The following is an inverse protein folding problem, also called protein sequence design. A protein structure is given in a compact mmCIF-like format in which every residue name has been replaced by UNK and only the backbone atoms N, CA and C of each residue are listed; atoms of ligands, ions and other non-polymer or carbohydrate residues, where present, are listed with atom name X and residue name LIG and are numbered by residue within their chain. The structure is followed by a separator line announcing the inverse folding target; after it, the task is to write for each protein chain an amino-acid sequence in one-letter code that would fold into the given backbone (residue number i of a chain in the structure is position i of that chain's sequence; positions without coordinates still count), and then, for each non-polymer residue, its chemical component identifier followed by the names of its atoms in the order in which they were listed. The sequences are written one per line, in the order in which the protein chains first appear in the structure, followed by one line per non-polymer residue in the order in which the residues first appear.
data_IF_391157887016
#
_entry.id   IF_391157887016
#
_cell.length_a   1.000
_cell.length_b   1.000
_cell.length_c   1.000
_cell.angle_alpha   90.00
_cell.angle_beta   90.00
_cell.angle_gamma   90.00
#
_symmetry.space_group_name_H-M   'P 1'
#
loop_
_entity.id
_entity.type
_entity.pdbx_description
1 polymer ?
#
# COMPACT_ATOMS: atom_id res chain seq x y z
N UNK A 1 -30.16 -14.74 -20.60
CA UNK A 1 -29.81 -15.81 -19.41
C UNK A 1 -29.93 -14.71 -17.94
N UNK A 2 -30.40 -14.86 -17.34
CA UNK A 2 -30.73 -13.92 -16.09
C UNK A 2 -29.40 -14.04 -14.90
N UNK A 3 -28.23 -13.50 -14.50
CA UNK A 3 -27.94 -14.19 -13.53
C UNK A 3 -28.45 -13.20 -12.13
N UNK A 4 -29.00 -13.81 -11.56
CA UNK A 4 -29.59 -13.36 -10.35
C UNK A 4 -28.85 -12.73 -9.05
N UNK A 5 -28.51 -11.94 -8.97
CA UNK A 5 -27.75 -10.94 -7.98
C UNK A 5 -28.47 -11.12 -6.61
N UNK A 6 -28.21 -12.53 -5.88
CA UNK A 6 -27.92 -12.98 -5.06
C UNK A 6 -26.71 -12.07 -3.58
N UNK A 7 -26.63 -11.53 -3.21
CA UNK A 7 -25.60 -10.93 -1.94
C UNK A 7 -24.42 -11.80 -2.31
N UNK A 8 -23.49 -11.31 -3.56
CA UNK A 8 -21.95 -11.41 -3.13
C UNK A 8 -21.69 -10.89 -1.50
N UNK A 9 -21.13 -10.98 -0.71
CA UNK A 9 -20.73 -10.43 0.38
C UNK A 9 -20.40 -9.19 0.73
N UNK A 10 -20.90 -8.37 1.12
CA UNK A 10 -20.17 -6.92 1.16
C UNK A 10 -18.87 -6.65 0.87
N UNK A 11 -18.10 -7.21 1.87
CA UNK A 11 -16.26 -7.81 1.83
C UNK A 11 -15.75 -8.14 0.33
N UNK A 12 -16.15 -9.01 0.14
CA UNK A 12 -15.94 -9.90 -1.93
C UNK A 12 -16.19 -8.31 -2.50
N UNK A 13 -17.08 -7.64 -2.71
CA UNK A 13 -16.99 -6.85 -3.72
C UNK A 13 -16.22 -5.54 -3.52
N UNK A 14 -15.97 -5.41 -1.97
CA UNK A 14 -15.29 -4.27 -1.39
C UNK A 14 -13.61 -4.20 -1.97
N UNK A 15 -13.17 -5.54 -1.60
CA UNK A 15 -12.10 -6.28 -2.30
C UNK A 15 -11.57 -6.10 -3.55
N UNK A 16 -12.59 -6.18 -4.35
CA UNK A 16 -12.30 -6.10 -6.01
C UNK A 16 -12.45 -4.76 -6.23
N UNK A 17 -13.01 -3.97 -5.87
CA UNK A 17 -13.03 -2.76 -6.04
C UNK A 17 -11.58 -2.17 -5.53
N UNK A 18 -11.09 -2.62 -4.43
CA UNK A 18 -9.82 -2.07 -3.91
C UNK A 18 -8.54 -2.69 -5.16
N UNK A 19 -9.01 -3.88 -5.33
CA UNK A 19 -7.81 -4.34 -6.16
C UNK A 19 -7.80 -3.43 -7.54
N UNK A 20 -8.94 -3.29 -7.65
CA UNK A 20 -9.02 -2.54 -9.59
C UNK A 20 -8.22 -0.94 -9.17
N UNK A 21 -8.76 -0.66 -7.76
CA UNK A 21 -8.28 0.95 -7.70
C UNK A 21 -6.28 1.05 -7.33
N UNK A 22 -5.93 -0.26 -6.77
CA UNK A 22 -4.55 -1.07 -6.61
C UNK A 22 -3.82 -0.74 -7.91
N UNK A 23 -4.52 -1.41 -9.11
CA UNK A 23 -4.09 -1.59 -10.23
C UNK A 23 -3.82 -0.62 -11.27
N UNK A 24 -4.95 0.25 -10.97
CA UNK A 24 -5.48 1.55 -11.40
C UNK A 24 -4.25 2.36 -10.79
N UNK A 25 -3.58 2.52 -9.67
CA UNK A 25 -2.73 3.60 -8.94
C UNK A 25 -1.37 3.12 -9.52
N UNK A 26 -0.75 1.78 -9.68
CA UNK A 26 -0.04 1.05 -10.42
C UNK A 26 0.55 1.50 -11.84
N UNK A 27 -0.81 1.95 -12.74
CA UNK A 27 -0.84 2.48 -13.83
C UNK A 27 0.43 3.67 -13.87
N UNK A 28 -0.02 4.79 -13.12
CA UNK A 28 0.78 5.81 -12.64
C UNK A 28 1.85 6.11 -11.62
N UNK A 29 1.81 4.98 -10.78
CA UNK A 29 2.64 5.68 -9.76
C UNK A 29 3.72 4.35 -9.66
N UNK A 30 4.92 3.76 -9.43
CA UNK A 30 5.60 2.66 -8.72
C UNK A 30 5.61 2.12 -7.48
N UNK A 31 5.22 3.25 -6.90
CA UNK A 31 4.60 3.02 -5.04
C UNK A 31 3.28 3.29 -4.92
N UNK A 32 2.41 1.85 -4.69
CA UNK A 32 1.15 2.24 -3.89
C UNK A 32 1.10 1.96 -2.81
N UNK A 33 0.71 2.90 -1.90
CA UNK A 33 0.29 2.48 -0.35
C UNK A 33 -1.77 2.17 -0.02
N UNK A 34 -1.52 0.88 0.66
CA UNK A 34 -2.74 0.49 0.93
C UNK A 34 -2.71 0.73 2.37
N UNK A 35 -3.75 1.54 2.50
CA UNK A 35 -4.07 2.19 3.83
C UNK A 35 -5.46 2.13 4.53
N UNK A 36 -4.94 1.49 6.00
CA UNK A 36 -6.42 1.24 6.48
C UNK A 36 -6.44 0.82 7.70
N UNK A 37 -7.59 0.50 8.38
CA UNK A 37 -7.37 -0.09 9.95
C UNK A 37 -6.86 -1.40 10.50
N UNK A 38 -6.30 -1.56 11.59
CA UNK A 38 -5.71 -2.70 12.08
C UNK A 38 -6.70 -3.63 11.50
N UNK A 39 -6.45 -5.24 11.23
CA UNK A 39 -7.39 -6.08 10.93
C UNK A 39 -8.45 -6.30 9.83
N UNK A 40 -8.24 -4.77 8.88
CA UNK A 40 -9.23 -4.82 7.80
C UNK A 40 -9.22 -5.75 6.42
N UNK A 41 -8.10 -6.22 6.90
CA UNK A 41 -8.07 -7.96 5.76
C UNK A 41 -7.01 -6.84 4.24
N UNK A 42 -5.64 -6.23 5.19
CA UNK A 42 -4.82 -5.69 3.74
C UNK A 42 -3.97 -6.21 3.65
N UNK A 43 -3.34 -7.21 4.18
CA UNK A 43 -2.82 -8.38 4.43
C UNK A 43 -2.94 -9.83 3.50
N UNK A 44 -4.30 -9.77 3.40
CA UNK A 44 -5.01 -10.84 2.97
C UNK A 44 -5.03 -10.05 1.33
N UNK A 45 -5.26 -8.73 0.98
CA UNK A 45 -5.86 -8.32 -0.21
C UNK A 45 -4.55 -8.29 -1.06
N UNK A 46 -3.43 -7.94 -0.38
CA UNK A 46 -2.25 -7.60 -0.94
C UNK A 46 -1.41 -9.06 -1.17
N UNK A 47 -1.98 -10.44 -0.34
CA UNK A 47 -1.59 -11.66 -1.00
C UNK A 47 -2.44 -12.01 -2.25
N UNK A 48 -3.92 -11.92 -1.86
CA UNK A 48 -4.62 -11.71 -3.08
C UNK A 48 -4.24 -11.17 -4.61
N UNK A 49 -3.79 -10.14 -4.34
CA UNK A 49 -2.82 -9.22 -5.74
C UNK A 49 -1.89 -9.77 -6.31
N UNK A 50 -0.58 -10.40 -5.19
CA UNK A 50 0.55 -11.20 -5.31
C UNK A 50 -0.02 -12.56 -5.82
N UNK A 51 -0.94 -13.15 -6.07
CA UNK A 51 -1.21 -14.55 -6.52
C UNK A 51 -0.99 -14.49 -8.32
N UNK A 52 -1.48 -13.03 -8.71
CA UNK A 52 -1.32 -12.76 -10.04
C UNK A 52 -0.07 -13.20 -10.85
N UNK A 53 0.87 -12.72 -10.11
CA UNK A 53 2.03 -12.27 -10.66
C UNK A 53 3.66 -12.65 -9.58
N UNK A 54 5.03 -13.03 -9.84
CA UNK A 54 5.55 -13.49 -8.96
C UNK A 54 5.64 -11.73 -7.92
N UNK A 55 5.86 -12.21 -6.66
CA UNK A 55 4.69 -11.11 -5.39
C UNK A 55 6.30 -11.50 -4.45
N UNK A 56 7.60 -10.53 -4.23
CA UNK A 56 8.17 -10.48 -2.96
C UNK A 56 7.08 -10.25 -1.87
N UNK A 57 7.13 -10.99 -0.58
CA UNK A 57 6.61 -10.26 0.35
C UNK A 57 7.13 -10.62 1.74
N UNK A 58 7.37 -9.25 2.47
CA UNK A 58 7.70 -8.84 3.83
C UNK A 58 6.97 -7.82 4.77
N UNK A 59 6.93 -9.01 5.65
CA UNK A 59 6.17 -8.62 7.05
C UNK A 59 7.20 -7.96 7.96
N UNK A 60 7.07 -6.31 8.25
CA UNK A 60 8.20 -5.98 9.27
C UNK A 60 7.41 -6.28 10.97
N UNK A 61 6.34 -7.36 11.03
CA UNK A 61 6.68 -7.49 12.38
C UNK A 61 7.24 -8.77 12.19
N UNK A 62 7.51 -9.47 11.64
CA UNK A 62 8.29 -10.76 11.74
C UNK A 62 9.56 -10.64 11.66
N UNK A 63 10.06 -11.17 12.68
CA UNK A 63 12.01 -10.86 12.69
C UNK A 63 12.46 -11.79 11.50
N UNK A 64 12.23 -12.33 11.19
CA UNK A 64 12.64 -13.21 9.65
C UNK A 64 12.63 -12.44 8.84
N UNK A 65 12.04 -11.66 8.72
CA UNK A 65 11.59 -10.45 7.46
C UNK A 65 12.65 -9.42 7.81
N UNK A 66 12.34 -8.81 8.94
CA UNK A 66 13.20 -7.93 9.44
C UNK A 66 14.93 -8.15 9.40
N UNK A 67 15.21 -9.56 9.26
CA UNK A 67 16.47 -10.14 9.44
C UNK A 67 16.99 -9.91 8.20
N UNK A 68 15.96 -10.71 6.59
CA UNK A 68 16.07 -10.43 5.51
C UNK A 68 16.14 -9.18 4.94
N UNK A 69 15.90 -7.96 5.62
CA UNK A 69 15.98 -6.84 5.63
C UNK A 69 17.09 -5.91 6.29
N UNK A 70 18.39 -7.02 6.39
CA UNK A 70 19.23 -6.20 7.14
C UNK A 70 19.94 -5.38 6.07
N UNK A 71 20.11 -5.34 5.06
CA UNK A 71 20.91 -4.65 3.68
C UNK A 71 19.53 -4.40 3.03
N UNK A 72 18.63 -3.41 3.45
CA UNK A 72 17.65 -3.38 2.38
C UNK A 72 17.56 -2.56 1.21
N UNK A 73 18.75 -2.18 1.14
CA UNK A 73 19.20 -1.55 -0.52
C UNK A 73 19.73 -2.77 -1.52
N UNK A 74 20.24 -3.79 -0.95
CA UNK A 74 20.69 -4.67 -2.16
C UNK A 74 19.80 -5.81 -1.99
N UNK A 75 19.07 -5.88 -0.68
CA UNK A 75 17.52 -6.82 -1.18
C UNK A 75 16.83 -5.95 -2.27
N UNK A 76 16.13 -5.09 -2.19
CA UNK A 76 15.08 -4.65 -2.71
C UNK A 76 15.47 -4.42 -4.39
N UNK A 77 16.80 -4.27 -4.27
CA UNK A 77 16.79 -3.66 -5.87
C UNK A 77 17.63 -4.77 -6.86
N UNK A 78 17.44 -6.21 -5.92
CA UNK A 78 17.83 -7.33 -6.51
C UNK A 78 16.33 -8.05 -7.19
N UNK A 79 15.37 -7.01 -6.58
CA UNK A 79 13.83 -7.82 -7.12
C UNK A 79 13.18 -7.52 -8.46
N UNK A 80 12.26 -7.68 -8.65
CA UNK A 80 11.30 -8.03 -9.59
C UNK A 80 9.64 -8.05 -9.40
N UNK A 81 9.20 -7.50 -10.16
CA UNK A 81 7.38 -7.19 -10.35
C UNK A 81 7.08 -6.72 -9.01
N UNK A 82 6.29 -7.49 -8.35
CA UNK A 82 5.64 -6.78 -7.41
C UNK A 82 6.17 -7.26 -5.76
N UNK A 83 6.84 -6.28 -4.99
CA UNK A 83 7.20 -6.26 -3.88
C UNK A 83 6.23 -5.45 -2.63
N UNK A 84 5.88 -6.53 -1.74
CA UNK A 84 4.73 -6.27 -0.51
C UNK A 84 5.32 -5.85 0.82
N UNK A 85 5.40 -4.67 1.50
CA UNK A 85 5.88 -4.12 2.65
C UNK A 85 4.88 -4.13 3.42
N UNK A 86 4.74 -5.24 4.57
CA UNK A 86 3.84 -4.64 5.54
C UNK A 86 3.87 -4.14 6.74
N UNK A 87 3.28 -3.52 7.62
CA UNK A 87 3.50 -2.32 8.28
C UNK A 87 4.39 -1.75 8.18
N UNK A 88 4.72 -1.09 7.44
CA UNK A 88 5.87 -0.12 6.69
C UNK A 88 6.10 0.77 7.86
N UNK A 89 5.04 1.26 8.34
CA UNK A 89 5.39 2.21 9.73
C UNK A 89 6.31 1.83 10.74
N UNK A 90 6.93 0.64 10.21
CA UNK A 90 7.74 0.65 11.50
C UNK A 90 9.46 0.46 10.92
N UNK A 91 9.58 0.96 9.43
CA UNK A 91 10.89 0.93 9.07
C UNK A 91 10.71 2.61 8.03
N UNK A 92 10.57 3.53 8.57
CA UNK A 92 10.46 4.85 7.86
C UNK A 92 11.24 5.13 6.98
N UNK A 93 12.37 5.07 7.32
CA UNK A 93 13.55 5.22 6.70
C UNK A 93 13.66 3.98 5.29
N UNK A 94 12.90 3.06 5.20
CA UNK A 94 12.27 2.41 3.66
C UNK A 94 11.83 3.52 2.80
N UNK A 95 11.41 4.61 3.24
CA UNK A 95 10.49 5.84 1.94
C UNK A 95 11.84 6.38 1.45
N UNK A 96 13.04 6.84 1.55
CA UNK A 96 14.06 7.79 1.01
C UNK A 96 14.43 6.59 0.35
N UNK A 97 14.97 5.13 1.04
CA UNK A 97 15.33 3.87 -0.11
C UNK A 97 14.36 3.67 -0.96
N UNK A 98 13.32 3.52 -1.15
CA UNK A 98 12.26 3.43 -2.02
C UNK A 98 12.29 4.46 -2.80
N UNK A 99 12.59 5.82 -2.75
CA UNK A 99 12.39 7.16 -3.78
C UNK A 99 13.74 6.98 -4.56
N UNK A 100 14.72 6.31 -4.36
CA UNK A 100 16.00 6.09 -4.99
C UNK A 100 16.27 5.07 -5.63
N UNK A 101 15.58 3.76 -5.11
CA UNK A 101 15.16 3.08 -6.06
C UNK A 101 14.20 3.01 -7.17
N UNK A 102 12.85 3.55 -7.05
CA UNK A 102 12.39 3.90 -7.85
C UNK A 102 12.51 4.81 -9.10
N UNK A 103 13.21 5.89 -8.73
CA UNK A 103 13.96 7.15 -9.85
C UNK A 103 14.93 6.31 -10.72
N UNK A 104 15.43 5.02 -10.55
CA UNK A 104 16.24 4.43 -11.19
C UNK A 104 15.70 4.32 -12.32
N UNK A 105 16.42 4.53 -13.85
CA UNK A 105 15.63 4.16 -15.33
C UNK A 105 14.89 2.63 -15.12
N UNK A 106 15.86 1.50 -14.74
CA UNK A 106 15.19 0.57 -15.17
C UNK A 106 14.61 -0.17 -13.93
N UNK A 107 14.44 0.40 -12.74
CA UNK A 107 13.47 -0.31 -11.85
C UNK A 107 12.50 -1.38 -11.95
N UNK A 108 12.53 -2.92 -12.17
CA UNK A 108 11.99 -3.47 -12.82
C UNK A 108 10.92 -3.77 -11.66
N UNK A 109 11.12 -3.61 -10.06
CA UNK A 109 10.14 -3.74 -9.10
C UNK A 109 9.02 -2.33 -8.83
N UNK A 110 7.91 -3.05 -8.59
CA UNK A 110 6.74 -2.19 -8.22
C UNK A 110 6.21 -2.46 -6.46
N UNK A 111 6.10 -1.16 -6.12
CA UNK A 111 6.05 -1.59 -4.88
C UNK A 111 4.57 -0.79 -3.91
N UNK A 112 4.36 -2.15 -3.17
CA UNK A 112 2.88 -2.16 -2.23
C UNK A 112 3.47 -2.09 -0.86
N UNK A 113 3.28 -0.48 -0.46
CA UNK A 113 3.22 -0.71 1.14
C UNK A 113 1.64 -0.55 2.31
N UNK A 114 2.05 -1.66 2.87
CA UNK A 114 0.45 -1.69 3.69
C UNK A 114 0.66 -0.70 4.65
N UNK A 115 -0.11 -0.52 5.71
CA UNK A 115 0.25 0.48 6.74
C UNK A 115 -1.26 0.63 7.59
N UNK A 116 -1.39 0.77 8.42
CA UNK A 116 -2.30 1.55 9.10
C UNK A 116 -2.55 3.31 9.02
N UNK A 117 -3.53 3.63 8.50
CA UNK A 117 -3.80 5.04 7.80
C UNK A 117 -3.56 6.00 9.04
N UNK A 118 -2.74 6.15 9.52
CA UNK A 118 -2.18 7.19 10.67
C UNK A 118 -1.65 8.40 10.23
N UNK A 119 -2.09 9.25 10.50
CA UNK A 119 -1.53 10.81 9.95
C UNK A 119 0.31 10.69 9.54
N UNK A 120 0.93 10.31 10.82
CA UNK A 120 2.47 10.05 10.56
C UNK A 120 2.92 9.36 9.46
N UNK A 121 2.32 8.73 9.25
CA UNK A 121 2.50 7.28 8.26
C UNK A 121 2.24 8.00 6.81
N UNK A 122 1.28 8.84 6.70
CA UNK A 122 0.81 9.67 5.69
C UNK A 122 2.07 10.72 5.05
N UNK A 123 1.81 11.08 6.54
CA UNK A 123 2.66 12.47 5.97
C UNK A 123 4.20 11.86 5.61
N UNK A 124 4.84 11.39 6.34
CA UNK A 124 6.46 10.40 6.07
C UNK A 124 6.73 9.86 4.92
N UNK A 125 5.56 9.34 4.34
CA UNK A 125 5.54 8.96 2.50
C UNK A 125 5.51 9.94 1.98
N UNK A 126 4.18 10.72 1.97
CA UNK A 126 4.08 11.33 1.00
C UNK A 126 5.52 12.82 1.22
N UNK A 127 5.95 13.01 2.07
CA UNK A 127 7.28 13.80 1.97
C UNK A 127 8.38 13.41 1.38
N UNK A 128 8.76 11.97 1.54
CA UNK A 128 9.83 10.96 1.32
C UNK A 128 9.65 10.46 -0.30
N UNK A 129 7.84 9.99 -0.81
CA UNK A 129 7.71 9.79 -1.93
C UNK A 129 6.78 10.59 -3.30
N UNK A 130 7.03 11.96 -2.92
CA UNK A 130 6.35 12.88 -3.33
C UNK A 130 6.39 12.48 -4.99
N UNK A 131 5.20 12.86 -5.81
CA UNK A 131 4.74 12.25 -6.93
C UNK A 131 5.32 10.92 -7.53
N UNK A 132 5.48 9.90 -6.51
CA UNK A 132 5.78 8.40 -7.26
C UNK A 132 5.19 7.66 -6.36
N UNK A 133 4.41 7.94 -5.06
CA UNK A 133 3.13 7.74 -4.74
C UNK A 133 1.62 7.59 -4.71
N UNK A 134 1.27 6.54 -5.14
CA UNK A 134 -0.75 6.80 -5.14
C UNK A 134 -1.13 6.20 -3.65
N UNK A 135 -2.01 6.58 -3.10
CA UNK A 135 -2.70 5.94 -2.30
C UNK A 135 -3.95 5.60 -2.64
N UNK A 136 -4.20 3.76 -1.48
CA UNK A 136 -5.56 3.20 -1.72
C UNK A 136 -6.16 3.10 -0.41
N UNK A 137 -7.47 3.73 -0.10
CA UNK A 137 -8.18 3.45 1.24
C UNK A 137 -8.49 2.25 1.43
N UNK A 138 -8.61 1.25 1.98
CA UNK A 138 -9.38 -0.07 2.44
C UNK A 138 -10.11 0.74 3.73
N UNK A 139 -11.31 1.08 3.70
CA UNK A 139 -12.24 1.08 4.41
C UNK A 139 -11.84 -0.34 5.50
N UNK A 140 -11.99 0.21 7.24
CA UNK A 140 -12.71 -0.85 7.69
C UNK A 140 -14.04 -1.53 7.64
N UNK A 141 -13.86 -2.80 7.85
CA UNK A 141 -15.54 -2.88 8.79
C UNK A 141 -16.19 -2.74 9.28
N UNK A 142 -15.40 -1.44 10.74
CA UNK A 142 -16.10 -0.33 11.53
C UNK A 142 -15.11 0.72 10.95
N UNK A 143 -15.85 2.27 10.55
CA UNK A 143 -15.74 3.64 10.64
C UNK A 143 -16.34 4.34 10.20
N UNK A 144 -17.84 4.08 10.34
CA UNK A 144 -18.73 5.47 10.36
C UNK A 144 -18.28 6.72 11.56
N UNK A 145 -17.18 6.52 12.04
CA UNK A 145 -16.75 7.13 13.12
C UNK A 145 -15.48 8.38 13.27
N UNK A 146 -14.84 8.34 12.42
CA UNK A 146 -13.60 9.13 12.22
C UNK A 146 -13.03 9.64 10.85
N UNK A 147 -13.92 10.30 10.66
CA UNK A 147 -13.99 11.80 10.00
C UNK A 147 -12.95 12.26 8.43
N UNK A 148 -13.55 11.34 7.55
CA UNK A 148 -13.59 11.68 6.12
C UNK A 148 -13.74 13.51 6.44
N UNK A 149 -14.47 14.01 6.64
CA UNK A 149 -14.60 15.37 7.03
C UNK A 149 -13.57 15.76 7.03
N UNK A 150 -12.20 16.26 7.59
CA UNK A 150 -11.32 16.99 7.49
C UNK A 150 -10.30 17.02 6.20
N UNK A 151 -10.48 16.12 5.82
CA UNK A 151 -9.13 16.30 4.68
C UNK A 151 -9.55 17.22 3.70
N UNK A 152 -10.75 17.80 3.25
CA UNK A 152 -10.71 18.94 2.64
C UNK A 152 -10.62 20.46 3.65
N UNK A 153 -10.47 20.55 4.49
CA UNK A 153 -10.35 21.62 5.46
C UNK A 153 -9.02 22.29 5.55
N UNK A 154 -7.90 21.35 5.03
CA UNK A 154 -6.12 21.89 5.41
C UNK A 154 -5.64 22.54 4.08
N UNK A 155 -6.23 22.14 2.83
CA UNK A 155 -5.91 22.36 2.07
C UNK A 155 -6.32 23.73 1.29
N UNK A 156 -6.75 24.44 1.74
CA UNK A 156 -7.60 25.83 1.94
C UNK A 156 -7.30 26.68 2.32
N UNK A 157 -6.05 26.81 3.21
CA UNK A 157 -5.45 27.78 3.77
C UNK A 157 -4.21 28.10 3.84
N UNK A 158 -3.20 28.30 2.73
CA UNK A 158 -2.12 28.70 2.65
C UNK A 158 -1.58 29.99 3.64
N UNK A 159 -0.56 29.54 4.64
CA UNK A 159 -0.55 30.62 4.86
C UNK A 159 0.28 29.40 6.48
#
# INVERSE_FOLDING_TARGET
MIFNNYDAPMNLIERIDALDRIKSAFRVHPVVALLGPRQCGKTTLARMFGESEPCAFFDLESPVDVRRLSAPMTVLEGLSGWVVIDEVQRRPDLFELLRVLVDRQNNPARFLLLGSASPYLVKGVSESLAGRIGFVDLAGFDLWEVGVERQTALWLRGG
#
